data_IF_930508313770
#
_entry.id   IF_930508313770
#
_cell.length_a   1.000
_cell.length_b   1.000
_cell.length_c   1.000
_cell.angle_alpha   90.00
_cell.angle_beta   90.00
_cell.angle_gamma   90.00
#
_symmetry.space_group_name_H-M   'P 1'
#
loop_
_entity.id
_entity.type
_entity.pdbx_description
1 polymer ?
#
# COMPACT_ATOMS: atom_id res chain seq x y z
N UNK A 1 -16.11 6.82 -24.45
CA UNK A 1 -16.59 5.81 -23.57
C UNK A 1 -16.90 6.78 -22.14
N UNK A 2 -17.62 6.48 -21.52
CA UNK A 2 -18.28 7.78 -20.33
C UNK A 2 -17.97 6.97 -18.93
N UNK A 3 -16.61 7.68 -18.45
CA UNK A 3 -16.61 6.80 -17.25
C UNK A 3 -17.72 6.63 -16.55
N UNK A 4 -18.66 7.23 -15.98
CA UNK A 4 -19.80 7.71 -15.83
C UNK A 4 -20.99 6.28 -14.74
N UNK A 5 -20.46 4.96 -15.91
CA UNK A 5 -20.99 3.86 -15.61
C UNK A 5 -19.91 3.24 -15.42
N UNK A 6 -19.57 2.68 -14.43
CA UNK A 6 -18.67 1.73 -13.98
C UNK A 6 -18.82 -0.28 -14.19
N UNK A 7 -20.04 -0.15 -14.46
CA UNK A 7 -20.57 -1.24 -15.46
C UNK A 7 -19.85 -1.63 -16.38
N UNK A 8 -19.80 -0.19 -17.82
CA UNK A 8 -19.64 -0.45 -18.82
C UNK A 8 -17.85 -0.71 -18.51
N UNK A 9 -17.15 0.27 -18.01
CA UNK A 9 -15.83 0.28 -17.87
C UNK A 9 -15.33 -1.30 -17.42
N UNK A 10 -15.81 -2.11 -17.05
CA UNK A 10 -15.92 -3.61 -16.14
C UNK A 10 -16.28 -4.01 -17.34
N UNK A 11 -17.54 -4.29 -18.12
CA UNK A 11 -17.58 -4.67 -18.82
C UNK A 11 -16.47 -5.16 -20.51
N UNK A 12 -16.28 -3.70 -20.36
CA UNK A 12 -15.25 -3.19 -21.80
C UNK A 12 -13.99 -3.83 -21.22
N UNK A 13 -13.30 -3.79 -20.10
CA UNK A 13 -12.46 -4.84 -19.63
C UNK A 13 -12.10 -6.21 -19.39
N UNK A 14 -12.79 -6.54 -19.53
CA UNK A 14 -13.15 -8.17 -19.48
C UNK A 14 -13.82 -8.63 -21.18
N UNK A 15 -13.81 -7.63 -21.78
CA UNK A 15 -13.50 -7.88 -23.22
C UNK A 15 -12.66 -7.62 -23.76
N UNK A 16 -12.04 -6.45 -23.37
CA UNK A 16 -10.42 -6.73 -23.95
C UNK A 16 -9.39 -7.58 -23.12
N UNK A 17 -9.37 -7.66 -22.36
CA UNK A 17 -9.00 -8.91 -21.83
C UNK A 17 -8.60 -10.54 -22.53
N UNK A 18 -10.17 -10.51 -23.06
CA UNK A 18 -10.73 -11.53 -23.67
C UNK A 18 -9.63 -11.64 -25.14
N UNK A 19 -9.90 -10.56 -25.74
CA UNK A 19 -9.27 -10.10 -26.90
C UNK A 19 -7.45 -10.50 -27.15
N UNK A 20 -7.17 -10.32 -25.67
CA UNK A 20 -5.36 -9.91 -25.81
C UNK A 20 -5.23 -11.66 -24.87
N UNK A 21 -4.80 -12.11 -25.50
CA UNK A 21 -4.43 -14.01 -25.50
C UNK A 21 -3.72 -14.15 -24.37
N UNK A 22 -2.77 -13.27 -24.20
CA UNK A 22 -1.57 -13.45 -23.26
C UNK A 22 -1.65 -12.38 -22.14
N UNK A 23 -2.95 -11.79 -21.60
CA UNK A 23 -3.21 -11.28 -20.33
C UNK A 23 -3.23 -12.10 -19.37
N UNK A 24 -3.40 -13.28 -19.31
CA UNK A 24 -3.91 -14.15 -18.16
C UNK A 24 -2.00 -14.69 -18.26
N UNK A 25 -0.77 -14.92 -19.18
CA UNK A 25 0.07 -15.16 -18.96
C UNK A 25 0.80 -13.99 -18.16
N UNK A 26 0.72 -12.87 -18.45
CA UNK A 26 1.68 -11.59 -17.98
C UNK A 26 1.07 -11.21 -16.61
N UNK A 27 -0.23 -11.80 -15.99
CA UNK A 27 -1.07 -11.84 -14.78
C UNK A 27 -0.20 -13.25 -14.16
N UNK A 28 0.26 -14.45 -14.59
CA UNK A 28 0.64 -15.46 -13.92
C UNK A 28 2.12 -15.12 -13.79
N UNK A 29 3.00 -14.55 -14.58
CA UNK A 29 4.05 -14.25 -14.20
C UNK A 29 4.23 -13.48 -12.86
N UNK A 30 3.28 -12.28 -13.17
CA UNK A 30 4.16 -11.11 -12.06
C UNK A 30 3.28 -11.73 -11.08
N UNK A 31 2.25 -12.20 -10.85
CA UNK A 31 2.23 -13.09 -9.40
C UNK A 31 3.14 -13.87 -8.72
N UNK A 32 3.68 -15.09 -10.20
CA UNK A 32 4.95 -15.61 -9.95
C UNK A 32 6.24 -15.19 -9.03
N UNK A 33 6.53 -13.84 -9.82
CA UNK A 33 7.58 -12.84 -9.40
C UNK A 33 7.19 -12.46 -7.94
N UNK A 34 6.09 -11.70 -7.95
CA UNK A 34 5.76 -10.89 -6.57
C UNK A 34 5.75 -11.56 -5.58
N UNK A 35 5.31 -12.92 -5.62
CA UNK A 35 4.48 -13.93 -4.35
C UNK A 35 5.68 -14.62 -4.12
N UNK A 36 6.96 -15.10 -5.12
CA UNK A 36 8.33 -15.66 -5.47
C UNK A 36 8.71 -14.70 -4.47
N UNK A 37 9.05 -13.38 -4.70
CA UNK A 37 10.19 -12.67 -4.12
C UNK A 37 9.17 -12.59 -2.60
N UNK A 38 8.39 -12.78 -2.36
CA UNK A 38 7.74 -12.58 -0.72
C UNK A 38 8.01 -13.95 -0.16
N UNK A 39 8.24 -14.76 -0.87
CA UNK A 39 8.69 -16.19 0.06
C UNK A 39 9.81 -16.40 0.12
N UNK A 40 10.92 -15.84 -0.97
CA UNK A 40 12.00 -16.05 -0.85
C UNK A 40 12.79 -14.78 0.52
N UNK A 41 12.28 -13.88 1.14
CA UNK A 41 12.04 -12.55 2.05
C UNK A 41 12.16 -13.36 3.25
N UNK A 42 10.51 -14.32 2.94
CA UNK A 42 10.48 -15.02 4.18
C UNK A 42 11.15 -16.21 4.71
N UNK A 43 11.73 -17.00 3.33
CA UNK A 43 12.41 -17.59 3.65
C UNK A 43 13.90 -17.38 3.94
N UNK A 44 14.52 -16.51 3.74
CA UNK A 44 15.89 -15.83 4.20
C UNK A 44 15.96 -15.23 5.64
N UNK A 45 14.17 -14.70 5.94
CA UNK A 45 14.17 -14.71 7.33
C UNK A 45 13.80 -15.45 8.46
N UNK A 46 13.42 -16.90 7.60
CA UNK A 46 14.01 -18.01 8.25
C UNK A 46 15.30 -18.07 9.16
N UNK A 47 16.17 -18.22 7.43
CA UNK A 47 17.36 -19.04 7.72
C UNK A 47 18.05 -17.82 8.53
N UNK A 48 17.75 -16.78 8.63
CA UNK A 48 18.63 -15.93 9.48
C UNK A 48 18.18 -15.78 11.23
N UNK A 49 16.87 -16.05 11.27
CA UNK A 49 16.44 -16.48 12.48
C UNK A 49 16.96 -17.81 13.26
N UNK A 50 17.07 -18.76 12.53
CA UNK A 50 17.98 -20.12 13.19
C UNK A 50 19.46 -19.74 13.35
N UNK A 51 20.33 -18.91 12.56
CA UNK A 51 21.41 -18.33 12.57
C UNK A 51 21.35 -17.59 13.70
N UNK A 52 20.55 -16.83 14.30
CA UNK A 52 20.54 -15.77 15.42
C UNK A 52 20.59 -17.17 16.88
N UNK A 53 19.70 -17.72 16.96
CA UNK A 53 19.08 -18.60 17.48
C UNK A 53 20.72 -19.42 17.82
N UNK A 54 21.37 -19.82 16.93
CA UNK A 54 22.64 -20.41 17.25
C UNK A 54 23.79 -19.71 17.64
N UNK A 55 23.65 -18.25 17.82
CA UNK A 55 24.74 -17.34 18.02
C UNK A 55 24.30 -17.10 19.39
N UNK A 56 23.99 -18.15 20.46
CA UNK A 56 24.22 -17.82 21.95
C UNK A 56 25.35 -17.69 22.32
N UNK A 57 25.42 -17.12 23.45
CA UNK A 57 26.92 -16.43 24.22
C UNK A 57 27.00 -15.07 24.34
N UNK A 58 28.43 -14.72 25.27
CA UNK A 58 28.95 -12.85 24.87
C UNK A 58 29.69 -12.75 23.82
N UNK A 59 30.00 -13.89 23.35
CA UNK A 59 31.15 -13.86 21.91
C UNK A 59 30.13 -13.49 20.88
N UNK A 60 28.96 -13.48 20.93
CA UNK A 60 27.96 -13.54 19.56
C UNK A 60 27.32 -12.31 19.60
N UNK A 61 27.34 -11.29 20.90
CA UNK A 61 26.82 -10.15 20.68
C UNK A 61 26.59 -9.54 19.22
N UNK A 62 27.59 -9.39 18.36
CA UNK A 62 28.24 -8.46 17.24
C UNK A 62 27.12 -9.29 16.37
N UNK A 63 27.75 -10.46 15.97
CA UNK A 63 26.94 -11.41 15.43
C UNK A 63 25.78 -11.21 15.19
N UNK A 64 25.32 -11.35 16.37
CA UNK A 64 23.58 -11.61 16.44
C UNK A 64 23.01 -10.01 16.01
N UNK A 65 23.33 -8.88 16.59
CA UNK A 65 23.23 -7.35 15.61
C UNK A 65 23.40 -7.74 14.58
N UNK A 66 24.08 -7.77 13.55
CA UNK A 66 24.58 -7.67 12.53
C UNK A 66 23.13 -8.92 11.63
N UNK A 67 22.69 -9.56 12.34
CA UNK A 67 21.83 -11.08 11.58
C UNK A 67 20.75 -10.32 11.73
N UNK A 68 20.47 -9.15 12.55
CA UNK A 68 18.93 -8.95 13.39
C UNK A 68 18.95 -7.82 12.24
N UNK A 69 19.97 -6.64 11.81
CA UNK A 69 19.99 -5.37 11.05
C UNK A 69 19.87 -6.48 9.93
N UNK A 70 20.62 -7.16 9.04
CA UNK A 70 20.11 -7.54 8.10
C UNK A 70 18.89 -8.24 7.82
N UNK A 71 17.95 -9.35 9.03
CA UNK A 71 16.57 -9.35 9.26
C UNK A 71 15.55 -8.43 8.59
N UNK A 72 15.90 -7.13 9.16
CA UNK A 72 15.42 -6.31 9.22
C UNK A 72 15.22 -5.22 7.60
N UNK A 73 16.57 -4.89 7.15
CA UNK A 73 17.29 -4.71 6.26
C UNK A 73 16.03 -5.69 4.68
N UNK A 74 16.16 -6.91 4.86
CA UNK A 74 15.58 -7.56 3.32
C UNK A 74 14.61 -7.01 3.27
N UNK A 75 13.16 -6.65 3.75
CA UNK A 75 11.95 -6.59 3.47
C UNK A 75 11.89 -5.11 2.68
N UNK A 76 12.88 -4.06 3.34
CA UNK A 76 13.03 -2.94 2.61
C UNK A 76 13.70 -3.03 1.01
N UNK A 77 14.50 -3.47 1.03
CA UNK A 77 15.33 -4.16 -0.63
C UNK A 77 13.91 -4.70 -1.36
N UNK A 78 13.20 -5.64 -0.80
CA UNK A 78 11.73 -5.72 -2.16
C UNK A 78 10.87 -5.36 -1.77
N UNK A 79 10.95 -3.77 -1.59
CA UNK A 79 9.70 -3.09 -2.05
C UNK A 79 10.55 -2.13 -3.64
N UNK A 80 11.20 -2.03 -3.43
CA UNK A 80 11.85 -1.17 -4.68
C UNK A 80 11.39 -2.38 -6.44
N UNK A 81 11.93 -2.90 -5.75
CA UNK A 81 11.63 -4.48 -6.82
C UNK A 81 10.21 -4.64 -6.86
N UNK A 82 9.52 -4.90 -6.07
CA UNK A 82 7.50 -5.18 -6.20
C UNK A 82 7.31 -3.59 -6.70
N UNK A 83 7.71 -2.61 -6.87
CA UNK A 83 7.17 -1.65 -7.47
C UNK A 83 7.32 -1.23 -9.05
N UNK A 84 8.60 -2.24 -9.35
CA UNK A 84 8.82 -2.25 -10.69
C UNK A 84 7.99 -3.10 -11.38
N UNK A 85 8.18 -4.10 -10.70
CA UNK A 85 7.06 -5.76 -11.33
C UNK A 85 5.35 -4.78 -11.19
N UNK A 86 5.39 -3.79 -10.43
CA UNK A 86 3.88 -3.31 -10.42
C UNK A 86 3.98 -2.24 -11.76
N UNK A 87 4.69 -1.33 -11.83
CA UNK A 87 4.63 -0.36 -12.79
C UNK A 87 4.61 -1.24 -14.06
N UNK A 88 5.44 -1.99 -14.32
CA UNK A 88 5.15 -2.90 -15.30
C UNK A 88 4.73 -3.69 -16.14
N UNK A 89 3.12 -4.13 -14.65
CA UNK A 89 2.35 -4.89 -15.11
C UNK A 89 1.24 -3.89 -15.16
N UNK A 90 1.15 -2.51 -14.63
CA UNK A 90 0.33 -1.54 -14.84
C UNK A 90 0.52 -0.94 -16.36
N UNK A 91 1.29 -1.35 -16.71
CA UNK A 91 2.08 -1.20 -18.48
C UNK A 91 1.21 -1.97 -19.37
N UNK A 92 1.36 -3.38 -18.86
CA UNK A 92 1.03 -4.62 -19.66
C UNK A 92 -0.33 -3.82 -20.02
N UNK A 93 -1.37 -3.59 -18.47
CA UNK A 93 -2.79 -3.97 -18.37
C UNK A 93 -3.35 -2.81 -19.01
N UNK A 94 -2.42 -1.45 -19.66
CA UNK A 94 -2.77 -0.37 -20.15
C UNK A 94 -2.74 -0.42 -21.86
N UNK A 95 -1.53 -1.30 -22.30
CA UNK A 95 -1.46 -1.99 -23.36
C UNK A 95 -2.82 -2.52 -23.80
N UNK A 96 -3.08 -4.02 -22.69
CA UNK A 96 -4.59 -4.78 -22.85
C UNK A 96 -5.75 -3.56 -23.37
N UNK A 97 -5.63 -2.77 -22.22
CA UNK A 97 -6.57 -1.57 -22.66
C UNK A 97 -7.07 -1.19 -23.82
N UNK A 98 -5.77 -1.02 -24.49
CA UNK A 98 -5.76 -0.04 -25.85
C UNK A 98 -5.94 -1.04 -26.94
N UNK A 99 -5.73 -2.60 -26.49
CA UNK A 99 -6.07 -3.42 -27.98
C UNK A 99 -4.64 -3.81 -28.05
N UNK A 100 -3.52 -3.41 -27.56
CA UNK A 100 -2.14 -3.73 -28.21
C UNK A 100 -1.72 -5.08 -27.91
N UNK A 101 -1.09 -5.64 -28.56
CA UNK A 101 -0.11 -7.22 -28.00
C UNK A 101 0.86 -6.47 -26.77
N UNK A 102 0.17 -7.57 -25.61
CA UNK A 102 0.79 -7.61 -24.55
C UNK A 102 2.19 -9.14 -24.31
N UNK A 103 3.01 -8.97 -23.88
CA UNK A 103 3.84 -9.88 -23.44
C UNK A 103 4.74 -9.55 -21.85
N UNK A 104 5.11 -11.26 -21.34
CA UNK A 104 5.65 -10.48 -20.03
C UNK A 104 6.40 -9.59 -19.64
N UNK A 105 7.69 -10.09 -21.31
CA UNK A 105 9.03 -8.63 -21.07
C UNK A 105 8.68 -7.38 -20.84
N UNK A 106 6.94 -6.96 -21.44
CA UNK A 106 6.43 -5.52 -20.76
C UNK A 106 7.02 -5.04 -19.04
N UNK A 107 6.56 -6.25 -18.15
CA UNK A 107 7.07 -6.16 -17.37
C UNK A 107 8.05 -5.33 -16.56
N UNK A 108 9.48 -5.85 -17.14
CA UNK A 108 10.79 -4.80 -17.55
C UNK A 108 10.99 -3.41 -17.55
N UNK A 109 9.65 -2.90 -18.22
CA UNK A 109 9.44 -1.52 -18.59
C UNK A 109 9.15 -0.54 -16.54
N UNK A 110 8.94 -1.46 -16.12
CA UNK A 110 9.34 -1.17 -14.66
C UNK A 110 10.97 -0.63 -13.95
N UNK A 111 11.65 -1.53 -14.45
CA UNK A 111 13.33 -1.49 -13.97
C UNK A 111 13.51 -0.38 -14.99
N UNK A 112 13.19 -0.47 -16.25
CA UNK A 112 14.25 0.43 -17.04
C UNK A 112 13.74 2.06 -16.87
N UNK A 113 12.45 2.34 -15.71
CA UNK A 113 12.05 3.45 -15.55
C UNK A 113 12.08 3.83 -13.49
N UNK A 114 12.85 2.85 -13.26
CA UNK A 114 13.09 2.48 -11.82
C UNK A 114 13.52 4.31 -10.89
N UNK A 115 14.72 4.80 -11.60
CA UNK A 115 14.25 6.08 -10.84
C UNK A 115 13.45 7.12 -10.72
N UNK A 116 13.02 7.40 -12.02
CA UNK A 116 11.62 8.42 -11.85
C UNK A 116 10.42 7.77 -11.19
N UNK A 117 10.54 6.46 -11.66
CA UNK A 117 8.97 5.53 -10.57
C UNK A 117 9.47 5.97 -8.59
N UNK A 118 10.71 5.63 -8.67
CA UNK A 118 11.07 5.56 -7.27
C UNK A 118 11.07 7.61 -6.65
N UNK A 119 11.66 8.48 -7.20
CA UNK A 119 11.00 9.81 -7.23
C UNK A 119 10.18 9.95 -7.24
N UNK A 120 8.64 9.68 -7.83
CA UNK A 120 7.21 9.66 -7.93
C UNK A 120 6.54 8.79 -6.78
N UNK A 121 7.09 8.13 -5.92
CA UNK A 121 6.98 7.15 -5.00
C UNK A 121 7.04 8.08 -3.62
N UNK A 122 8.75 8.51 -3.59
CA UNK A 122 9.15 9.34 -2.71
C UNK A 122 8.36 10.65 -2.39
N UNK A 123 8.15 11.44 -3.46
CA UNK A 123 7.45 12.37 -3.21
C UNK A 123 5.91 12.17 -3.25
N UNK A 124 5.48 11.64 -3.77
CA UNK A 124 3.74 11.07 -3.28
C UNK A 124 4.16 10.66 -1.27
N UNK A 125 5.17 9.74 -1.30
CA UNK A 125 5.01 9.33 0.16
C UNK A 125 5.21 10.52 1.28
N UNK A 126 6.52 11.27 0.51
CA UNK A 126 6.59 12.47 1.69
C UNK A 126 5.24 13.60 1.92
N UNK A 127 4.32 13.91 0.96
CA UNK A 127 3.71 14.45 0.63
C UNK A 127 2.20 14.12 1.39
N UNK A 128 1.99 12.60 1.09
CA UNK A 128 0.99 11.85 2.35
C UNK A 128 1.41 11.94 3.57
N UNK A 129 2.65 11.43 3.90
CA UNK A 129 3.71 11.46 5.46
C UNK A 129 3.35 12.65 5.76
N UNK A 130 3.85 13.72 5.48
CA UNK A 130 3.25 15.29 6.20
C UNK A 130 2.14 16.07 5.80
N UNK A 131 1.28 15.34 4.91
CA UNK A 131 -0.14 15.67 5.30
C UNK A 131 -1.16 14.68 6.72
N UNK A 132 -0.35 13.60 6.60
CA UNK A 132 -0.82 12.36 7.76
C UNK A 132 -0.37 13.14 9.01
N UNK A 133 1.03 13.32 9.64
CA UNK A 133 1.77 14.27 10.52
C UNK A 133 0.59 15.87 10.64
N UNK A 134 0.24 16.31 9.90
CA UNK A 134 -0.14 17.81 9.91
C UNK A 134 -1.78 17.56 10.55
N UNK A 135 -2.26 16.61 10.23
CA UNK A 135 -3.70 16.07 10.60
C UNK A 135 -3.46 15.40 11.69
N UNK A 136 -2.46 14.91 12.90
CA UNK A 136 -2.43 14.07 13.78
C UNK A 136 -1.86 15.56 15.12
N UNK A 137 -1.38 16.42 14.42
CA UNK A 137 -0.60 17.59 15.17
C UNK A 137 -1.86 18.25 15.23
N UNK A 138 -2.54 19.03 14.37
CA UNK A 138 -3.93 19.52 14.35
C UNK A 138 -5.53 18.83 15.10
N UNK A 139 -5.34 17.29 15.36
CA UNK A 139 -6.00 16.43 16.17
C UNK A 139 -5.44 16.50 17.48
N UNK A 140 -4.18 16.63 17.73
CA UNK A 140 -3.73 16.45 18.61
C UNK A 140 -4.10 17.93 19.57
N UNK A 141 -3.87 19.33 18.82
CA UNK A 141 -4.13 20.58 19.88
C UNK A 141 -5.46 20.47 19.92
N UNK A 142 -6.48 20.53 19.25
CA UNK A 142 -7.89 19.93 19.09
C UNK A 142 -8.45 19.31 20.28
N UNK A 143 -7.71 18.55 20.53
CA UNK A 143 -7.64 17.33 21.69
C UNK A 143 -7.48 18.14 23.39
N UNK A 144 -6.33 18.67 23.37
CA UNK A 144 -5.58 18.93 24.65
C UNK A 144 -6.42 20.91 24.81
N UNK A 145 -7.54 21.16 23.82
CA UNK A 145 -8.19 22.48 24.10
C UNK A 145 -10.03 21.41 25.07
N UNK A 146 -9.80 20.28 24.92
CA UNK A 146 -11.24 19.17 25.29
C UNK A 146 -10.84 19.18 26.21
N UNK A 147 -12.44 19.29 26.82
CA UNK A 147 -12.52 18.42 28.31
C UNK A 147 -11.64 17.00 28.76
N UNK A 148 -11.82 16.12 27.61
CA UNK A 148 -11.30 14.81 27.74
C UNK A 148 -9.69 15.02 28.32
N UNK A 149 -9.07 15.94 27.78
CA UNK A 149 -7.31 16.04 28.12
C UNK A 149 -7.61 16.40 29.87
N UNK A 150 -8.39 17.31 29.65
CA UNK A 150 -7.84 17.37 31.69
C UNK A 150 -8.47 16.24 32.22
N UNK A 151 -9.74 15.49 31.97
CA UNK A 151 -9.33 13.54 32.45
C UNK A 151 -8.24 12.87 31.94
N UNK A 152 -7.36 13.18 31.00
CA UNK A 152 -6.03 12.02 30.76
C UNK A 152 -5.25 12.62 31.77
N UNK A 153 -5.33 14.31 31.93
CA UNK A 153 -4.58 14.18 32.87
C UNK A 153 -4.78 14.05 34.20
N UNK A 154 -5.97 14.30 34.65
CA UNK A 154 -5.96 14.17 36.17
C UNK A 154 -5.84 12.19 36.41
N UNK A 155 -6.04 11.23 35.25
CA UNK A 155 -5.24 9.96 35.51
C UNK A 155 -4.03 9.58 35.54
N UNK A 156 -3.16 10.90 34.66
CA UNK A 156 -2.02 10.87 34.79
C UNK A 156 -1.15 11.31 35.84
N UNK A 157 -1.55 12.42 36.83
CA UNK A 157 -1.01 13.32 37.83
C UNK A 157 -0.38 12.21 39.15
N UNK A 158 -1.25 11.10 39.45
CA UNK A 158 -0.86 10.25 40.87
C UNK A 158 0.44 9.60 39.81
N UNK A 159 0.09 8.81 39.27
CA UNK A 159 1.59 8.19 37.92
C UNK A 159 2.58 9.19 38.36
N UNK A 160 2.59 9.93 37.75
CA UNK A 160 3.23 11.13 37.52
C UNK A 160 4.41 11.98 38.50
N UNK A 161 3.56 11.95 39.82
CA UNK A 161 3.64 12.70 41.50
C UNK A 161 4.76 11.40 41.93
N UNK A 162 4.43 10.32 41.42
CA UNK A 162 4.76 9.16 42.33
C UNK A 162 5.95 8.64 41.56
N UNK A 163 6.55 9.20 40.42
CA UNK A 163 7.97 8.27 39.52
C UNK A 163 8.90 8.92 39.15
N UNK A 164 10.10 9.34 39.61
CA UNK A 164 11.12 10.48 39.23
C UNK A 164 11.80 9.78 37.98
N UNK A 165 11.51 9.10 37.11
CA UNK A 165 11.48 8.77 35.64
C UNK A 165 10.36 8.03 35.70
N UNK A 166 10.15 8.79 34.10
CA UNK A 166 8.61 8.21 33.39
C UNK A 166 9.19 6.85 32.71
N UNK A 167 8.67 5.62 33.13
CA UNK A 167 8.78 4.43 32.63
C UNK A 167 7.50 4.02 32.28
N UNK A 168 6.91 3.67 30.69
CA UNK A 168 6.08 3.30 30.28
C UNK A 168 5.15 1.90 30.76
N UNK A 169 6.75 1.34 31.76
CA UNK A 169 5.66 -0.03 32.55
C UNK A 169 4.97 0.86 33.75
N UNK A 170 5.21 1.56 34.26
CA UNK A 170 4.49 2.02 35.35
C UNK A 170 3.27 2.51 35.05
N UNK A 171 2.67 3.15 33.89
CA UNK A 171 1.75 3.29 33.37
C UNK A 171 0.32 2.11 33.45
N UNK A 172 1.43 1.09 32.82
CA UNK A 172 1.12 -0.13 32.61
C UNK A 172 0.71 -0.96 33.82
N UNK A 173 1.54 -1.05 35.08
CA UNK A 173 1.48 -1.50 36.64
C UNK A 173 0.48 -0.96 37.60
N UNK A 174 0.17 0.04 37.15
CA UNK A 174 -0.46 1.29 37.94
C UNK A 174 -2.02 0.64 37.76
N UNK A 175 -2.63 0.10 36.77
CA UNK A 175 -3.76 -0.14 36.66
C UNK A 175 -4.61 0.79 35.68
N UNK A 176 -4.25 1.92 35.73
CA UNK A 176 -4.68 3.21 35.18
C UNK A 176 -4.71 3.35 33.92
N UNK A 177 -4.15 1.93 32.90
CA UNK A 177 -3.98 2.27 31.47
C UNK A 177 -5.54 1.94 30.90
N UNK A 178 -6.07 1.01 31.21
CA UNK A 178 -7.21 1.15 30.42
C UNK A 178 -8.16 2.29 30.82
N UNK A 179 -8.90 2.89 31.19
CA UNK A 179 -8.94 4.03 32.25
C UNK A 179 -8.51 5.20 31.46
N UNK A 180 -7.10 5.44 31.23
CA UNK A 180 -6.14 6.61 30.40
C UNK A 180 -6.63 6.48 28.42
N UNK A 181 -6.31 4.81 28.31
CA UNK A 181 -7.22 4.39 27.02
C UNK A 181 -8.28 4.55 26.71
N UNK A 182 -9.33 4.49 27.41
CA UNK A 182 -11.10 5.62 27.37
C UNK A 182 -11.11 7.06 27.51
N UNK A 183 -10.24 7.18 28.42
CA UNK A 183 -9.70 8.87 28.14
C UNK A 183 -9.15 9.36 26.63
N UNK A 184 -8.10 8.93 25.94
CA UNK A 184 -7.65 8.79 24.83
C UNK A 184 -8.17 8.58 23.42
N UNK A 185 -9.37 7.66 23.49
CA UNK A 185 -10.18 7.33 22.87
C UNK A 185 -10.26 8.55 22.02
N UNK A 186 -11.01 9.29 22.10
CA UNK A 186 -11.19 10.39 21.25
C UNK A 186 -10.67 11.53 20.56
N UNK A 187 -9.36 10.83 21.03
CA UNK A 187 -7.78 11.91 20.54
C UNK A 187 -7.51 11.04 19.16
N UNK A 188 -7.65 9.47 19.56
CA UNK A 188 -7.25 8.74 18.81
C UNK A 188 -8.50 8.63 17.33
N UNK A 189 -9.90 8.62 17.49
CA UNK A 189 -10.43 8.66 16.92
C UNK A 189 -10.29 9.96 15.95
N UNK A 190 -10.30 11.08 16.48
CA UNK A 190 -10.47 12.61 15.73
C UNK A 190 -9.17 12.34 15.41
N UNK A 191 -8.29 12.27 15.29
CA UNK A 191 -6.48 12.25 14.92
C UNK A 191 -6.93 11.21 13.43
N UNK A 192 -7.37 10.42 13.42
CA UNK A 192 -7.34 9.04 12.10
C UNK A 192 -8.46 9.75 11.49
N UNK A 193 -10.08 10.33 12.05
CA UNK A 193 -10.49 10.42 11.36
C UNK A 193 -10.33 12.13 10.18
N UNK A 194 -9.43 13.06 10.89
CA UNK A 194 -8.56 13.68 10.60
C UNK A 194 -7.57 13.49 9.38
N UNK A 195 -6.86 12.99 9.24
CA UNK A 195 -5.77 12.02 8.60
C UNK A 195 -6.26 11.53 7.38
N UNK A 196 -7.54 10.33 7.75
CA UNK A 196 -8.09 9.90 6.10
C UNK A 196 -9.32 11.65 5.46
N UNK A 197 -9.96 12.06 5.78
CA UNK A 197 -10.11 13.45 5.42
C UNK A 197 -9.09 14.64 4.70
N UNK A 198 -8.04 14.07 5.35
CA UNK A 198 -6.60 15.51 4.27
C UNK A 198 -6.31 14.17 3.76
N UNK A 199 -5.87 13.00 3.78
CA UNK A 199 -4.96 12.12 2.81
C UNK A 199 -5.86 11.73 2.11
N UNK A 200 -6.82 10.87 2.30
CA UNK A 200 -7.52 10.26 1.10
C UNK A 200 -7.94 11.23 -0.08
N UNK A 201 -8.24 12.18 0.09
CA UNK A 201 -8.19 13.08 -1.42
C UNK A 201 -7.25 13.05 -1.98
N UNK A 202 -6.09 13.88 -1.00
CA UNK A 202 -4.74 13.80 -1.96
C UNK A 202 -4.14 12.62 -2.66
N UNK A 203 -4.52 11.77 -1.96
CA UNK A 203 -3.82 10.06 -2.43
C UNK A 203 -4.48 9.69 -4.03
N UNK A 204 -6.16 10.34 -3.98
CA UNK A 204 -6.64 9.68 -5.30
C UNK A 204 -6.32 10.64 -5.92
N UNK A 205 -5.43 12.43 -6.09
CA UNK A 205 -4.95 13.14 -6.60
C UNK A 205 -4.17 12.79 -7.47
N UNK A 206 -3.07 11.87 -6.53
CA UNK A 206 -1.32 11.62 -7.74
C UNK A 206 -1.89 9.69 -7.78
N UNK A 207 -2.95 9.16 -7.98
CA UNK A 207 -3.14 8.33 -8.14
C UNK A 207 -2.94 7.62 -9.56
N UNK A 208 -3.30 8.74 -10.82
CA UNK A 208 -2.86 8.49 -12.05
C UNK A 208 -1.61 8.64 -12.25
N UNK A 209 -0.58 9.14 -11.72
CA UNK A 209 0.77 9.43 -11.55
C UNK A 209 1.59 8.41 -12.29
N UNK A 210 1.73 7.10 -11.47
CA UNK A 210 2.18 5.53 -12.41
C UNK A 210 1.46 5.86 -13.89
N UNK A 211 0.54 5.71 -14.06
CA UNK A 211 -0.01 5.98 -15.37
C UNK A 211 0.65 6.98 -16.29
N UNK A 212 0.86 7.90 -16.17
CA UNK A 212 1.37 8.85 -16.58
C UNK A 212 3.07 9.06 -17.38
N UNK A 213 3.58 8.35 -15.88
CA UNK A 213 5.07 7.86 -16.14
C UNK A 213 5.05 6.82 -17.74
N UNK A 214 4.36 5.85 -17.12
CA UNK A 214 3.87 4.82 -18.34
C UNK A 214 3.56 5.45 -19.69
N UNK A 215 2.84 6.41 -19.78
CA UNK A 215 2.78 6.85 -21.19
C UNK A 215 3.53 7.75 -21.49
N UNK A 216 3.98 8.26 -21.21
CA UNK A 216 5.05 9.37 -21.02
C UNK A 216 6.42 9.23 -21.32
N UNK A 217 7.48 8.28 -21.78
CA UNK A 217 8.54 8.50 -21.47
C UNK A 217 9.66 9.88 -21.41
N UNK A 218 10.20 9.73 -20.17
CA UNK A 218 11.20 10.81 -20.03
C UNK A 218 10.45 11.77 -19.69
N UNK A 219 9.56 11.92 -18.61
CA UNK A 219 8.87 12.78 -17.84
C UNK A 219 9.53 12.92 -16.58
N UNK A 220 9.59 13.97 -15.92
CA UNK A 220 9.96 13.95 -14.56
C UNK A 220 9.06 13.52 -13.76
N UNK A 221 9.56 13.18 -12.71
CA UNK A 221 8.92 12.65 -11.21
C UNK A 221 7.59 13.61 -11.02
N UNK A 222 7.97 14.76 -10.65
CA UNK A 222 6.80 16.35 -10.64
C UNK A 222 5.76 16.29 -11.04
N UNK A 223 6.55 16.92 -12.42
CA UNK A 223 5.60 16.60 -13.97
C UNK A 223 4.57 15.55 -13.42
N UNK A 224 4.61 14.51 -13.69
CA UNK A 224 3.90 13.52 -13.40
C UNK A 224 2.58 13.42 -12.46
N UNK A 225 2.99 14.01 -11.21
CA UNK A 225 2.41 14.40 -10.33
C UNK A 225 1.25 15.11 -10.19
N UNK A 226 1.88 16.53 -11.09
CA UNK A 226 1.41 17.55 -11.29
C UNK A 226 -0.12 17.14 -12.12
N UNK A 227 0.56 16.48 -13.61
CA UNK A 227 -0.38 16.12 -14.44
C UNK A 227 -1.10 15.22 -13.99
N UNK A 228 -1.18 13.97 -12.97
CA UNK A 228 -1.88 13.39 -12.15
C UNK A 228 -3.28 14.18 -11.61
N UNK A 229 -2.57 15.47 -10.96
CA UNK A 229 -3.60 15.89 -10.66
C UNK A 229 -4.15 17.04 -10.82
N UNK A 230 -3.72 17.39 -12.45
CA UNK A 230 -4.60 17.99 -13.40
C UNK A 230 -6.19 17.27 -13.85
N UNK A 231 -5.62 16.12 -14.03
CA UNK A 231 -6.79 15.52 -14.48
C UNK A 231 -7.69 14.64 -13.69
N UNK A 232 -6.75 14.70 -12.22
CA UNK A 232 -7.80 13.99 -11.35
C UNK A 232 -8.94 15.30 -11.26
N UNK A 233 -8.93 16.55 -11.42
CA UNK A 233 -10.00 17.65 -10.83
C UNK A 233 -10.74 17.58 -11.81
N UNK A 234 -12.09 17.23 -10.90
CA UNK A 234 -13.41 16.89 -11.40
C UNK A 234 -13.56 14.89 -11.39
N UNK A 235 -12.97 14.61 -11.66
CA UNK A 235 -12.55 13.06 -12.20
C UNK A 235 -12.85 12.13 -10.85
N UNK A 236 -12.17 12.86 -9.72
CA UNK A 236 -11.92 11.87 -8.27
C UNK A 236 -13.36 11.38 -8.02
N UNK A 237 -14.71 11.98 -8.05
CA UNK A 237 -15.87 11.06 -8.11
C UNK A 237 -16.45 10.38 -8.82
N UNK A 238 -16.00 9.80 -9.98
CA UNK A 238 -16.04 8.65 -10.94
C UNK A 238 -15.08 7.82 -10.32
N UNK A 239 -14.03 8.15 -10.73
CA UNK A 239 -12.76 6.79 -10.07
C UNK A 239 -13.26 6.29 -8.74
N UNK A 240 -13.80 7.21 -7.41
CA UNK A 240 -14.21 6.93 -6.40
C UNK A 240 -15.81 5.35 -6.77
N UNK A 241 -16.13 6.16 -7.69
CA UNK A 241 -17.53 5.29 -7.95
C UNK A 241 -17.00 3.54 -8.55
N UNK A 242 -15.69 4.12 -9.24
CA UNK A 242 -15.44 2.79 -10.27
C UNK A 242 -14.61 1.56 -8.81
N UNK A 243 -14.50 2.39 -7.38
CA UNK A 243 -13.51 1.72 -6.72
C UNK A 243 -14.49 1.00 -5.86
N UNK A 244 -15.61 1.39 -5.28
CA UNK A 244 -16.74 1.45 -5.12
C UNK A 244 -17.49 -0.06 -5.28
N UNK A 245 -17.53 0.10 -6.52
CA UNK A 245 -17.95 -0.95 -7.33
C UNK A 245 -17.05 -2.01 -7.85
N UNK A 246 -15.79 -1.84 -7.41
CA UNK A 246 -14.45 -3.17 -7.18
C UNK A 246 -14.52 -3.59 -5.66
N UNK A 247 -15.13 -3.17 -4.90
CA UNK A 247 -15.28 -3.53 -3.68
C UNK A 247 -15.01 -4.91 -2.93
N UNK A 248 -15.42 -5.95 -3.77
CA UNK A 248 -15.17 -7.59 -4.03
C UNK A 248 -13.63 -7.98 -4.35
N UNK A 249 -13.03 -7.33 -4.93
CA UNK A 249 -11.47 -7.38 -5.09
C UNK A 249 -10.75 -6.84 -3.67
N UNK A 250 -10.87 -5.60 -3.25
CA UNK A 250 -10.46 -4.79 -2.30
C UNK A 250 -10.81 -5.94 -1.04
N UNK A 251 -11.85 -6.54 -0.69
CA UNK A 251 -12.54 -7.56 -0.02
C UNK A 251 -12.04 -8.45 0.06
N UNK A 252 -11.87 -9.41 -0.95
CA UNK A 252 -10.85 -10.23 -1.40
C UNK A 252 -9.22 -10.55 -0.85
N UNK A 253 -8.63 -9.01 -0.98
CA UNK A 253 -7.47 -8.75 -0.96
C UNK A 253 -7.22 -8.82 0.54
N UNK A 254 -8.36 -8.25 1.11
CA UNK A 254 -8.36 -8.07 2.42
C UNK A 254 -8.11 -9.10 3.34
N UNK A 255 -9.66 -10.29 3.20
CA UNK A 255 -9.27 -11.54 3.50
C UNK A 255 -8.12 -12.47 3.55
N UNK A 256 -7.28 -12.00 2.60
CA UNK A 256 -6.03 -12.90 1.99
C UNK A 256 -4.86 -12.43 3.88
N UNK A 257 -4.97 -11.13 3.52
CA UNK A 257 -4.11 -10.46 4.40
C UNK A 257 -4.65 -11.37 5.99
N UNK A 258 -5.77 -11.33 6.23
CA UNK A 258 -6.38 -11.63 7.39
C UNK A 258 -6.02 -13.13 7.71
N UNK A 259 -5.87 -13.79 6.82
CA UNK A 259 -5.29 -14.97 6.48
C UNK A 259 -4.12 -14.84 6.90
N UNK A 260 -3.23 -14.07 6.50
CA UNK A 260 -1.50 -14.51 6.82
C UNK A 260 -1.05 -14.23 8.28
N UNK A 261 -2.51 -13.51 9.04
CA UNK A 261 -1.74 -13.27 10.69
C UNK A 261 -2.98 -14.41 11.01
N UNK A 262 -3.32 -15.35 10.32
CA UNK A 262 -4.60 -16.10 11.25
C UNK A 262 -4.25 -16.98 12.46
N UNK A 263 -2.81 -17.45 12.48
CA UNK A 263 -1.82 -17.62 13.89
C UNK A 263 -2.34 -16.58 15.00
N UNK A 264 -2.35 -15.46 14.79
CA UNK A 264 -2.10 -13.99 15.70
C UNK A 264 -3.79 -14.28 16.47
N UNK A 265 -4.54 -14.22 15.15
CA UNK A 265 -5.85 -14.07 15.53
C UNK A 265 -6.74 -15.17 16.20
N UNK A 266 -5.95 -16.31 16.18
CA UNK A 266 -6.77 -17.88 16.89
C UNK A 266 -6.26 -17.75 18.18
N UNK A 267 -4.63 -16.97 18.43
CA UNK A 267 -4.36 -17.15 19.49
C UNK A 267 -5.09 -15.95 20.17
N UNK A 268 -5.22 -14.74 19.62
CA UNK A 268 -6.21 -13.61 20.25
C UNK A 268 -7.82 -14.71 20.82
N UNK A 269 -8.19 -15.19 20.08
CA UNK A 269 -9.40 -15.76 20.38
C UNK A 269 -9.09 -16.94 21.32
N UNK A 270 -7.88 -17.60 21.86
CA UNK A 270 -8.01 -18.46 23.33
C UNK A 270 -7.99 -19.84 22.41
N UNK A 271 -7.78 -20.14 21.07
CA UNK A 271 -7.81 -21.02 20.63
C UNK A 271 -6.52 -21.50 20.00
N UNK A 272 -6.26 -22.65 20.78
CA UNK A 272 -4.62 -22.75 19.91
C UNK A 272 -4.81 -24.27 19.42
N UNK A 273 -3.83 -24.49 18.19
CA UNK A 273 -3.62 -25.29 17.11
C UNK A 273 -3.37 -26.89 17.55
N UNK A 274 -3.06 -27.74 16.89
CA UNK A 274 -2.70 -29.05 17.93
C UNK A 274 -1.08 -29.29 17.45
N UNK A 275 -0.66 -28.14 16.77
CA UNK A 275 0.75 -28.21 16.37
C UNK A 275 1.70 -26.88 16.54
N UNK A 276 2.68 -27.03 16.47
CA UNK A 276 3.36 -26.06 16.81
C UNK A 276 3.16 -24.52 16.44
N UNK A 277 3.83 -23.74 17.15
CA UNK A 277 3.14 -21.50 16.50
C UNK A 277 3.97 -21.50 14.63
N UNK A 278 5.08 -21.64 15.14
CA UNK A 278 6.33 -22.10 13.89
C UNK A 278 5.49 -22.63 12.34
N UNK A 279 4.72 -23.79 12.89
CA UNK A 279 4.31 -24.87 11.86
C UNK A 279 2.85 -23.61 11.46
N UNK A 280 2.25 -23.46 12.81
CA UNK A 280 0.66 -22.43 12.20
C UNK A 280 1.12 -21.39 11.31
N UNK A 281 2.33 -20.36 11.46
CA UNK A 281 2.48 -19.37 11.13
C UNK A 281 2.62 -19.96 9.79
N UNK A 282 3.98 -20.83 9.26
CA UNK A 282 3.80 -21.27 8.32
C UNK A 282 3.09 -21.41 6.87
N UNK A 283 2.29 -22.64 7.73
CA UNK A 283 0.53 -22.88 7.46
C UNK A 283 -0.06 -22.05 6.58
N UNK A 284 -0.34 -20.85 7.52
CA UNK A 284 -0.92 -19.46 7.06
C UNK A 284 -0.59 -18.89 5.99
N UNK A 285 0.71 -18.55 6.26
CA UNK A 285 1.18 -18.05 5.54
C UNK A 285 1.04 -18.37 3.57
N UNK A 286 1.61 -20.09 3.84
CA UNK A 286 1.22 -20.43 2.43
C UNK A 286 -0.36 -20.54 2.04
N UNK A 287 -1.12 -21.00 2.56
CA UNK A 287 -2.67 -20.65 2.57
C UNK A 287 -2.31 -18.95 1.67
N UNK A 288 -2.24 -18.31 2.29
CA UNK A 288 -2.07 -17.10 2.10
C UNK A 288 -1.48 -16.79 0.66
N UNK A 289 -0.44 -17.25 0.49
CA UNK A 289 0.41 -16.95 -0.65
C UNK A 289 -0.46 -17.64 -1.81
N UNK A 290 -1.05 -18.61 -1.70
CA UNK A 290 -2.12 -19.64 -3.10
C UNK A 290 -3.56 -18.82 -3.02
N UNK A 291 -3.90 -18.13 -2.32
CA UNK A 291 -4.89 -17.41 -2.11
C UNK A 291 -4.91 -15.99 -2.85
N UNK A 292 -3.79 -15.37 -2.07
CA UNK A 292 -3.16 -14.16 -2.92
C UNK A 292 -2.90 -14.45 -4.82
N UNK A 293 -1.97 -15.86 -4.52
CA UNK A 293 -2.12 -15.88 -6.10
C UNK A 293 -3.00 -16.31 -7.41
N UNK A 294 -3.97 -16.74 -6.47
CA UNK A 294 -5.93 -16.88 -7.05
C UNK A 294 -6.11 -15.17 -7.54
N UNK A 295 -5.96 -14.33 -6.47
CA UNK A 295 -6.69 -13.47 -6.62
C UNK A 295 -5.80 -12.28 -7.92
N UNK A 296 -4.76 -12.47 -7.63
CA UNK A 296 -3.49 -11.73 -8.72
C UNK A 296 -4.01 -12.77 -10.12
N UNK A 297 -4.06 -13.39 -10.38
CA UNK A 297 -4.46 -14.55 -11.61
C UNK A 297 -5.99 -14.17 -11.87
N UNK A 298 -6.73 -14.57 -11.34
CA UNK A 298 -7.85 -14.18 -11.62
C UNK A 298 -8.58 -12.75 -11.29
N UNK A 299 -8.65 -12.04 -11.05
CA UNK A 299 -9.00 -10.68 -10.50
C UNK A 299 -8.08 -9.39 -10.40
N UNK A 300 -6.92 -9.61 -10.03
CA UNK A 300 -6.36 -8.29 -10.51
C UNK A 300 -5.97 -7.68 -11.78
N UNK A 301 -6.29 -8.45 -12.53
CA UNK A 301 -6.00 -8.06 -14.51
C UNK A 301 -7.27 -7.45 -14.88
N UNK A 302 -8.16 -7.84 -14.30
CA UNK A 302 -9.56 -7.04 -14.72
C UNK A 302 -9.80 -5.84 -14.20
N UNK A 303 -9.45 -5.32 -12.76
CA UNK A 303 -9.18 -4.26 -11.56
C UNK A 303 -8.07 -3.10 -12.42
N UNK A 304 -6.85 -4.07 -12.89
CA UNK A 304 -6.10 -3.21 -13.11
C UNK A 304 -6.38 -2.42 -14.92
N UNK A 305 -6.70 -3.18 -15.81
CA UNK A 305 -7.61 -3.14 -16.84
C UNK A 305 -8.76 -1.99 -16.94
N UNK A 306 -9.62 -2.12 -15.88
CA UNK A 306 -10.58 -0.97 -15.51
C UNK A 306 -9.97 0.56 -15.55
N UNK A 307 -8.63 0.35 -14.36
CA UNK A 307 -8.22 1.58 -14.15
C UNK A 307 -7.16 2.29 -15.32
N UNK A 308 -7.05 1.16 -16.33
CA UNK A 308 -6.16 1.81 -17.13
C UNK A 308 -7.23 2.16 -18.78
N UNK A 309 -8.52 1.77 -18.36
CA UNK A 309 -9.36 2.26 -19.40
C UNK A 309 -9.80 3.88 -18.35
N UNK A 310 -10.14 3.79 -17.37
CA UNK A 310 -10.65 4.94 -16.47
C UNK A 310 -9.37 6.11 -16.80
N UNK A 311 -8.41 5.52 -16.79
CA UNK A 311 -7.09 6.71 -17.18
C UNK A 311 -7.08 7.42 -18.48
N UNK A 312 -7.58 6.21 -19.94
CA UNK A 312 -7.40 6.63 -20.83
C UNK A 312 -8.26 7.78 -21.36
N UNK A 313 -9.91 7.50 -20.39
CA UNK A 313 -10.66 8.47 -20.67
C UNK A 313 -10.70 9.94 -19.98
N UNK A 314 -9.76 9.80 -18.77
CA UNK A 314 -9.54 11.19 -18.61
C UNK A 314 -8.24 11.99 -18.97
N UNK A 315 -7.20 11.40 -19.64
CA UNK A 315 -6.34 11.92 -20.39
C UNK A 315 -6.65 12.96 -21.00
N UNK A 316 -6.08 13.86 -21.47
CA UNK A 316 -6.55 14.80 -22.03
C UNK A 316 -6.13 14.52 -24.13
N UNK A 317 -6.93 14.88 -24.64
CA UNK A 317 -7.06 14.43 -26.11
C UNK A 317 -6.18 14.65 -27.06
N UNK A 318 -5.63 16.10 -26.67
CA UNK A 318 -4.59 16.76 -27.02
C UNK A 318 -3.10 16.14 -27.24
N UNK A 319 -2.69 14.95 -25.91
CA UNK A 319 -1.95 14.43 -26.29
C UNK A 319 -1.71 13.52 -27.42
N UNK A 320 -2.61 13.03 -28.52
CA UNK A 320 -3.18 12.12 -28.96
C UNK A 320 -2.50 13.23 -30.63
N UNK A 321 -2.21 14.21 -31.00
CA UNK A 321 -1.68 15.35 -32.14
C UNK A 321 -0.42 15.85 -31.08
N UNK A 322 0.36 15.27 -31.93
CA UNK A 322 2.25 15.90 -31.61
C UNK A 322 2.52 17.24 -30.67
N UNK A 323 3.03 16.88 -29.69
CA UNK A 323 4.24 18.06 -29.01
C UNK A 323 3.47 19.59 -28.89
N UNK A 324 2.26 19.99 -29.46
CA UNK A 324 2.85 21.32 -29.86
C UNK A 324 2.16 22.19 -28.68
N UNK A 325 1.57 21.86 -27.11
CA UNK A 325 0.67 22.67 -26.41
C UNK A 325 1.36 22.68 -24.87
N UNK A 326 2.58 21.76 -25.05
CA UNK A 326 2.88 21.79 -23.62
C UNK A 326 3.83 23.28 -22.90
N UNK A 327 3.55 24.08 -23.74
CA UNK A 327 3.64 25.34 -23.60
C UNK A 327 3.24 26.24 -22.90
N UNK A 328 2.03 26.27 -23.00
CA UNK A 328 0.89 26.70 -22.53
C UNK A 328 0.14 26.69 -21.24
N UNK A 329 0.24 25.48 -21.01
CA UNK A 329 -0.26 25.22 -19.71
C UNK A 329 0.94 25.49 -18.35
N UNK A 330 1.88 26.10 -18.73
CA UNK A 330 3.20 26.31 -17.71
C UNK A 330 2.91 27.82 -17.52
N UNK A 331 2.61 28.28 -18.46
CA UNK A 331 2.40 29.83 -18.10
C UNK A 331 1.38 30.60 -17.14
N UNK A 332 0.46 29.90 -16.54
CA UNK A 332 -0.18 30.17 -15.70
C UNK A 332 0.39 29.44 -14.08
#
# INVERSE_FOLDING_TARGET
>A
MDIYNPSEVKKTAVRRLRDVQQGKKVAAVYAGLTLGLSALVVLLTLVLELLIDQSGGLGGMGRRTVLISLQNILPVIAIPVNLCLELGYQAAMLRAARGQYVSPQTLRLGFDRFWVLLRCVLLESAILFGTCLGAIYLGSLIFMMSPFSDRAMALLQPVLDSATVLNPQMVLDSGVYDQLMGAMAPAFVLCLVLAAVLTVPLAFRYRMAQYVIIDKPGIPAMMALRQSRYMMKGNTGKLLKLDISLWWYYGASLLARVLCYGDVLLAMLGARLPWSDTVSYYGFFAAYLAVQFAIYYFLRNRVETAYAIAYDSIRPKEAQTGGAVLGSIFQQ
#
